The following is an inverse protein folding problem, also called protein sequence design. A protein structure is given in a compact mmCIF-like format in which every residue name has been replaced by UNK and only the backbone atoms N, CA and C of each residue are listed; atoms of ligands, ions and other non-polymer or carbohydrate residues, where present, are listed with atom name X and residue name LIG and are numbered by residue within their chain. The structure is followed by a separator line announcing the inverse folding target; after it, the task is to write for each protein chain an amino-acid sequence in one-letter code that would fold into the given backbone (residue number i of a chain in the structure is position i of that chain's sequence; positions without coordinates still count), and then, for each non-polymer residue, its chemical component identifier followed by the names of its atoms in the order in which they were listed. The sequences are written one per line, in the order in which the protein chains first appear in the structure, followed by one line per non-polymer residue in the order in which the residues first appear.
data_IF_428115389958
#
_entry.id   IF_428115389958
#
_cell.length_a   1.000
_cell.length_b   1.000
_cell.length_c   1.000
_cell.angle_alpha   90.00
_cell.angle_beta   90.00
_cell.angle_gamma   90.00
#
_symmetry.space_group_name_H-M   'P 1'
#
loop_
_entity.id
_entity.type
_entity.pdbx_description
1 polymer ?
#
# COMPACT_ATOMS: atom_id res chain seq x y z
N UNK A 1 -15.06 -29.12 25.73
CA UNK A 1 -14.38 -27.99 25.58
C UNK A 1 -14.93 -27.06 24.40
N UNK A 2 -16.04 -26.26 24.54
CA UNK A 2 -16.46 -26.21 23.27
C UNK A 2 -15.91 -24.58 22.67
N UNK A 3 -15.16 -25.78 21.36
CA UNK A 3 -13.98 -24.03 20.53
C UNK A 3 -15.06 -22.90 20.16
N UNK A 4 -15.97 -22.85 19.97
CA UNK A 4 -17.00 -21.59 19.57
C UNK A 4 -16.87 -20.96 20.32
N UNK A 5 -17.04 -20.49 21.62
CA UNK A 5 -16.44 -20.04 22.74
C UNK A 5 -15.74 -19.30 23.30
N UNK A 6 -14.99 -19.52 22.86
CA UNK A 6 -13.59 -19.35 22.89
C UNK A 6 -12.70 -18.19 21.59
N UNK A 7 -13.51 -18.76 20.51
CA UNK A 7 -13.49 -17.52 19.09
C UNK A 7 -14.25 -16.36 19.50
N UNK A 8 -15.99 -16.22 20.02
CA UNK A 8 -16.61 -15.38 20.21
C UNK A 8 -15.66 -14.16 21.26
N UNK A 9 -15.86 -15.14 22.08
CA UNK A 9 -15.03 -14.15 23.43
C UNK A 9 -13.79 -13.51 23.20
N UNK A 10 -12.86 -14.22 22.10
CA UNK A 10 -11.50 -13.22 21.32
C UNK A 10 -12.31 -11.95 20.21
N UNK A 11 -12.98 -12.50 19.55
CA UNK A 11 -13.75 -11.35 18.45
C UNK A 11 -14.06 -10.08 19.38
N UNK A 12 -15.02 -10.19 19.99
CA UNK A 12 -15.60 -9.52 21.08
C UNK A 12 -14.81 -8.14 21.92
N UNK A 13 -13.62 -8.83 22.58
CA UNK A 13 -12.45 -8.51 23.12
C UNK A 13 -12.23 -7.41 21.84
N UNK A 14 -11.68 -8.24 21.12
CA UNK A 14 -10.96 -6.88 19.67
C UNK A 14 -12.10 -6.17 19.01
N UNK A 15 -12.81 -6.39 18.91
CA UNK A 15 -13.48 -5.10 18.81
C UNK A 15 -14.26 -4.22 19.23
N UNK A 16 -14.33 -4.41 20.44
CA UNK A 16 -14.18 -3.44 21.59
C UNK A 16 -13.05 -2.64 21.85
N UNK A 17 -11.82 -3.40 21.83
CA UNK A 17 -10.43 -2.99 21.40
C UNK A 17 -10.22 -2.11 20.82
N UNK A 18 -10.92 -2.21 19.49
CA UNK A 18 -11.11 -1.35 17.95
C UNK A 18 -11.50 0.10 18.48
N UNK A 19 -13.30 -0.55 19.21
CA UNK A 19 -13.36 0.68 19.41
C UNK A 19 -13.47 1.69 20.28
N UNK A 20 -12.28 1.32 21.65
CA UNK A 20 -11.74 2.41 22.26
C UNK A 20 -10.77 2.74 21.18
N UNK A 21 -9.82 2.26 20.71
CA UNK A 21 -8.61 3.25 20.36
C UNK A 21 -9.21 3.86 18.83
N UNK A 22 -10.47 3.86 18.05
CA UNK A 22 -11.05 4.63 17.35
C UNK A 22 -11.56 5.92 18.11
N UNK A 23 -12.33 6.12 19.40
CA UNK A 23 -12.61 6.90 20.14
C UNK A 23 -11.47 8.11 20.12
N UNK A 24 -10.42 7.55 20.65
CA UNK A 24 -8.80 7.88 21.57
C UNK A 24 -8.52 8.33 20.10
N UNK A 25 -8.36 7.71 19.15
CA UNK A 25 -7.14 7.82 17.84
C UNK A 25 -8.58 8.04 16.71
N UNK A 26 -8.96 8.88 16.69
CA UNK A 26 -9.87 9.58 15.29
C UNK A 26 -9.29 8.94 13.99
N UNK A 27 -9.95 8.05 13.40
CA UNK A 27 -9.25 7.56 12.58
C UNK A 27 -8.71 8.57 10.92
N UNK A 28 -7.82 8.90 10.92
CA UNK A 28 -7.27 10.11 9.79
C UNK A 28 -7.38 9.41 8.49
N UNK A 29 -6.95 10.12 7.02
CA UNK A 29 -6.55 10.16 6.30
C UNK A 29 -4.89 10.34 6.57
N UNK A 30 -4.12 9.38 5.80
CA UNK A 30 -2.62 9.15 5.57
C UNK A 30 -1.79 10.24 4.66
N UNK A 31 -2.64 11.16 4.18
CA UNK A 31 -2.16 11.93 2.92
C UNK A 31 -2.81 13.17 3.84
N UNK A 32 -3.93 13.54 3.97
CA UNK A 32 -4.27 14.72 4.32
C UNK A 32 -4.36 14.83 5.64
N UNK A 33 -4.37 14.15 6.60
CA UNK A 33 -4.59 14.07 8.03
C UNK A 33 -6.25 14.94 8.36
N UNK A 34 -7.24 14.42 7.28
CA UNK A 34 -8.24 14.86 7.77
C UNK A 34 -9.18 13.57 8.38
N UNK A 35 -10.18 13.85 8.99
CA UNK A 35 -10.98 12.39 9.71
C UNK A 35 -11.95 11.81 8.38
N UNK A 36 -11.54 10.63 8.84
CA UNK A 36 -12.45 9.79 7.98
C UNK A 36 -13.44 8.98 8.70
N UNK A 37 -14.24 8.28 7.76
CA UNK A 37 -15.40 7.12 9.09
C UNK A 37 -14.54 5.38 8.90
N UNK A 38 -13.16 4.85 8.39
CA UNK A 38 -12.75 4.05 9.20
C UNK A 38 -10.97 4.36 8.91
N UNK A 39 -9.93 3.62 9.62
CA UNK A 39 -8.84 3.69 9.37
C UNK A 39 -8.89 2.97 7.90
N UNK A 40 -7.15 3.61 7.31
CA UNK A 40 -7.02 2.95 5.69
C UNK A 40 -8.14 3.96 4.61
N UNK A 41 -8.96 4.69 5.17
CA UNK A 41 -9.60 5.65 4.00
C UNK A 41 -8.81 7.02 3.37
N UNK A 42 -9.21 6.72 2.31
CA UNK A 42 -8.76 8.34 1.76
C UNK A 42 -9.66 9.34 1.96
N UNK A 43 -9.53 10.37 2.19
CA UNK A 43 -10.45 11.71 2.12
C UNK A 43 -10.53 11.99 1.05
N UNK A 44 -11.70 12.91 0.16
CA UNK A 44 -11.81 13.86 -1.38
C UNK A 44 -10.53 14.15 -1.64
N UNK A 45 -10.00 15.30 -0.48
CA UNK A 45 -8.71 15.94 -0.33
C UNK A 45 -7.69 14.65 -0.90
N UNK A 46 -7.34 13.71 -0.12
CA UNK A 46 -6.27 12.78 0.05
C UNK A 46 -6.94 12.09 -1.54
N UNK A 47 -8.05 11.68 -2.30
CA UNK A 47 -7.95 11.27 -3.10
C UNK A 47 -7.42 12.32 -4.57
N UNK A 48 -8.07 13.46 -4.39
CA UNK A 48 -7.34 14.20 -5.28
C UNK A 48 -5.92 14.59 -5.53
N UNK A 49 -4.96 14.59 -4.10
CA UNK A 49 -3.67 14.13 -4.33
C UNK A 49 -2.92 12.64 -4.75
N UNK A 50 -4.02 12.10 -5.07
CA UNK A 50 -2.99 10.67 -5.08
C UNK A 50 -2.93 10.51 -6.79
N UNK A 51 -1.79 10.19 -7.04
CA UNK A 51 -1.30 9.93 -8.10
C UNK A 51 -1.05 8.43 -8.28
N UNK A 52 -1.66 7.94 -9.60
CA UNK A 52 -1.58 6.66 -9.72
C UNK A 52 0.14 6.26 -10.26
N UNK A 53 0.85 5.26 -9.57
CA UNK A 53 2.81 5.42 -10.08
C UNK A 53 2.43 5.04 -11.45
N UNK A 54 3.04 5.66 -12.18
CA UNK A 54 3.02 5.61 -13.67
C UNK A 54 3.58 4.21 -14.38
N UNK A 55 2.97 3.69 -15.60
CA UNK A 55 3.45 2.68 -15.99
C UNK A 55 4.56 2.76 -16.65
N UNK A 56 5.38 3.82 -16.61
CA UNK A 56 6.81 3.76 -17.18
C UNK A 56 7.60 3.72 -16.18
N UNK A 57 8.56 2.35 -16.06
CA UNK A 57 9.20 1.86 -15.30
C UNK A 57 10.50 1.56 -15.61
N UNK A 58 11.61 1.16 -15.08
CA UNK A 58 12.89 0.50 -15.69
C UNK A 58 12.28 -0.83 -15.33
N UNK A 59 12.23 -1.82 -16.82
CA UNK A 59 12.71 -3.34 -16.81
C UNK A 59 13.34 -4.08 -15.59
N UNK A 60 14.52 -3.67 -14.94
CA UNK A 60 15.26 -4.47 -14.03
C UNK A 60 15.11 -3.67 -12.38
N UNK A 61 14.32 -2.89 -12.06
CA UNK A 61 14.76 -2.23 -10.68
C UNK A 61 13.32 -1.45 -10.38
N UNK A 62 12.48 -1.61 -10.74
CA UNK A 62 10.80 -1.10 -10.21
C UNK A 62 11.46 0.66 -9.73
N UNK A 63 12.29 1.52 -10.85
CA UNK A 63 12.38 2.31 -10.65
C UNK A 63 11.73 2.87 -11.20
N UNK A 64 10.74 3.97 -11.20
CA UNK A 64 9.60 4.74 -12.20
C UNK A 64 10.67 5.86 -13.03
N UNK A 65 9.81 6.07 -14.12
CA UNK A 65 10.75 7.40 -14.91
C UNK A 65 9.71 8.27 -15.14
N UNK A 66 10.12 9.43 -15.64
CA UNK A 66 9.33 10.63 -15.25
C UNK A 66 8.32 11.01 -16.29
N UNK A 67 8.89 10.09 -17.58
CA UNK A 67 8.11 10.04 -18.32
C UNK A 67 7.45 8.46 -19.37
N UNK A 68 6.85 8.48 -20.16
CA UNK A 68 7.37 7.08 -20.90
C UNK A 68 7.91 7.11 -22.02
N UNK A 69 9.06 6.42 -21.94
CA UNK A 69 9.83 6.12 -22.65
C UNK A 69 9.81 4.98 -23.66
N UNK A 70 8.52 4.28 -23.48
CA UNK A 70 7.86 3.21 -24.41
C UNK A 70 8.64 1.95 -23.70
N UNK A 71 8.55 0.86 -24.07
CA UNK A 71 8.27 -0.58 -23.67
C UNK A 71 9.98 -0.85 -23.68
N UNK A 72 10.32 -1.41 -22.50
CA UNK A 72 11.42 -2.47 -22.48
C UNK A 72 12.87 -1.47 -22.21
N UNK A 73 12.19 -0.10 -21.27
CA UNK A 73 13.54 0.59 -20.95
C UNK A 73 13.80 0.58 -19.81
N UNK A 74 15.29 0.69 -19.82
CA UNK A 74 16.48 0.13 -19.11
C UNK A 74 16.80 1.81 -18.24
N UNK A 75 16.85 1.83 -16.77
CA UNK A 75 17.30 2.69 -16.70
C UNK A 75 19.16 3.02 -16.55
N UNK A 76 19.85 4.07 -16.66
CA UNK A 76 21.30 4.47 -16.63
C UNK A 76 21.64 3.60 -15.32
N UNK A 77 21.38 4.18 -13.72
CA UNK A 77 21.93 2.96 -12.90
C UNK A 77 21.76 1.58 -13.01
N UNK A 78 20.78 1.17 -13.84
CA UNK A 78 20.99 -0.41 -14.02
C UNK A 78 21.93 -1.15 -15.32
N UNK A 79 22.03 -0.61 -16.07
CA UNK A 79 23.24 -0.03 -17.21
C UNK A 79 24.37 0.10 -16.66
N UNK A 80 24.59 1.05 -15.56
CA UNK A 80 26.05 0.94 -15.04
C UNK A 80 26.11 -0.19 -14.27
N UNK A 81 25.19 -0.74 -13.10
CA UNK A 81 25.91 -1.70 -12.09
C UNK A 81 24.36 -2.40 -12.48
N UNK A 82 24.70 -3.98 -13.23
CA UNK A 82 23.08 -4.66 -12.96
C UNK A 82 22.91 -4.85 -11.87
N UNK A 83 21.62 -5.01 -11.60
CA UNK A 83 20.86 -5.62 -9.81
C UNK A 83 21.27 -7.20 -10.28
N UNK A 84 21.06 -8.00 -9.25
CA UNK A 84 21.04 -9.61 -8.92
C UNK A 84 19.61 -9.51 -8.87
N UNK A 85 18.91 -9.02 -10.28
CA UNK A 85 17.17 -9.75 -10.06
C UNK A 85 17.63 -11.66 -10.00
N UNK A 86 16.39 -11.84 -9.16
CA UNK A 86 16.12 -13.30 -9.53
C UNK A 86 14.58 -13.05 -10.02
N UNK A 87 15.20 -13.46 -11.84
CA UNK A 87 13.71 -13.65 -12.69
C UNK A 87 12.88 -14.04 -12.14
N UNK A 88 12.94 -15.44 -11.38
CA UNK A 88 11.71 -16.12 -10.80
C UNK A 88 10.64 -15.54 -10.04
N UNK A 89 10.88 -14.13 -9.58
CA UNK A 89 10.03 -13.22 -9.00
C UNK A 89 9.83 -12.65 -9.97
N UNK A 90 9.89 -12.49 -11.11
CA UNK A 90 9.31 -11.07 -11.76
C UNK A 90 8.65 -11.63 -13.03
N UNK A 91 7.94 -12.45 -12.95
CA UNK A 91 6.67 -12.75 -14.21
C UNK A 91 5.51 -11.53 -13.82
N UNK A 92 5.65 -10.53 -14.32
CA UNK A 92 5.07 -9.79 -14.61
C UNK A 92 4.37 -9.93 -16.23
N UNK A 93 3.69 -10.34 -16.37
CA UNK A 93 3.03 -11.07 -17.99
C UNK A 93 1.95 -9.54 -18.79
#
# INVERSE_FOLDING_TARGET
MDWQFIRTIRTAAADAGRAGVDLLLQPQCPVSNENVSSSGELSAAGWRDFHFINEAFCQLSDIPFFSDYGDGVICLSCIATPPQIDLSADARG
#
